data_IF_935647021168
#
_entry.id   IF_935647021168
#
_cell.length_a   1.000
_cell.length_b   1.000
_cell.length_c   1.000
_cell.angle_alpha   90.00
_cell.angle_beta   90.00
_cell.angle_gamma   90.00
#
_symmetry.space_group_name_H-M   'P 1'
#
loop_
_entity.id
_entity.type
_entity.pdbx_description
1 polymer ?
#
# COMPACT_ATOMS: atom_id res chain seq x y z
N UNK A 1 48.95 -7.48 22.24
CA UNK A 1 48.36 -6.70 20.62
C UNK A 1 47.43 -6.21 21.51
N UNK A 2 46.72 -5.10 20.78
CA UNK A 2 45.10 -4.53 21.70
C UNK A 2 44.47 -5.04 20.25
N UNK A 3 43.10 -5.36 20.72
CA UNK A 3 42.06 -6.27 20.04
C UNK A 3 41.54 -5.31 19.27
N UNK A 4 41.95 -4.83 18.18
CA UNK A 4 40.97 -3.60 17.39
C UNK A 4 39.23 -4.11 17.20
N UNK A 5 38.61 -3.48 18.29
CA UNK A 5 37.21 -3.50 18.92
C UNK A 5 36.49 -3.53 16.77
N UNK A 6 35.72 -4.61 16.36
CA UNK A 6 35.12 -3.96 15.49
C UNK A 6 34.07 -3.01 15.10
N UNK A 7 34.11 -2.35 14.12
CA UNK A 7 33.27 -0.96 14.55
C UNK A 7 32.11 -1.08 14.56
N UNK A 8 31.19 -0.22 15.54
CA UNK A 8 29.76 -0.74 15.76
C UNK A 8 28.81 0.00 13.96
N UNK A 9 28.04 -1.06 14.12
CA UNK A 9 27.25 -1.00 13.15
C UNK A 9 26.79 0.18 13.10
N UNK A 10 25.93 0.97 12.02
CA UNK A 10 25.58 2.01 11.46
C UNK A 10 23.93 2.03 12.29
N UNK A 11 23.30 3.08 12.78
CA UNK A 11 22.13 3.03 13.35
C UNK A 11 20.91 2.34 12.26
N UNK A 12 19.79 1.57 12.36
CA UNK A 12 19.52 1.29 11.70
C UNK A 12 18.62 2.34 11.02
N UNK A 13 18.08 1.96 9.43
CA UNK A 13 17.79 3.24 8.54
C UNK A 13 16.57 3.71 8.89
N UNK A 14 15.73 2.96 9.92
CA UNK A 14 14.57 4.03 10.46
C UNK A 14 14.94 4.60 11.24
N UNK A 15 15.79 4.56 12.05
CA UNK A 15 16.49 5.47 13.44
C UNK A 15 16.78 6.77 12.88
N UNK A 16 18.14 6.82 11.77
CA UNK A 16 18.50 7.49 11.02
C UNK A 16 17.45 8.20 10.38
N UNK A 17 16.40 8.06 9.83
CA UNK A 17 15.92 8.88 8.97
C UNK A 17 15.15 9.42 10.03
N UNK A 18 14.51 9.54 10.92
CA UNK A 18 13.49 10.12 11.94
C UNK A 18 14.86 11.17 12.76
N UNK A 19 15.74 10.69 12.87
CA UNK A 19 16.83 11.46 13.65
C UNK A 19 17.29 12.48 12.47
N UNK A 20 16.83 12.75 10.97
CA UNK A 20 16.98 13.81 10.44
C UNK A 20 15.55 14.37 10.23
N UNK A 21 14.76 13.89 10.33
CA UNK A 21 12.84 14.42 10.42
C UNK A 21 12.27 14.38 9.31
N UNK A 22 13.30 12.89 8.25
CA UNK A 22 12.12 12.74 7.09
C UNK A 22 11.31 11.95 6.98
N UNK A 23 9.77 11.88 6.52
CA UNK A 23 8.73 11.50 6.84
C UNK A 23 8.34 10.95 4.97
N UNK A 24 7.89 9.81 4.84
CA UNK A 24 7.68 10.14 3.42
C UNK A 24 6.10 9.45 3.44
N UNK A 25 5.08 9.71 2.00
CA UNK A 25 3.79 9.27 1.65
C UNK A 25 3.41 8.97 0.64
N UNK A 26 2.48 8.08 -0.12
CA UNK A 26 2.43 7.87 -1.02
C UNK A 26 1.29 8.62 -1.03
N UNK A 27 1.26 9.39 -2.78
CA UNK A 27 -0.22 10.65 -2.67
C UNK A 27 -0.70 9.73 -4.11
N UNK A 28 -2.38 9.48 -3.57
CA UNK A 28 -3.52 9.22 -4.55
C UNK A 28 -4.31 10.67 -4.97
N UNK A 29 -4.39 11.08 -6.09
CA UNK A 29 -5.35 11.73 -6.33
C UNK A 29 -6.55 11.52 -7.23
N UNK A 30 -7.69 11.50 -6.46
CA UNK A 30 -9.07 11.06 -6.47
C UNK A 30 -9.81 11.42 -6.73
N UNK A 31 -11.04 11.47 -7.65
CA UNK A 31 -12.50 12.33 -7.78
C UNK A 31 -12.99 12.59 -6.22
N UNK A 32 -13.42 11.22 -5.94
CA UNK A 32 -13.86 10.85 -4.40
C UNK A 32 -13.12 10.11 -3.31
N UNK A 33 -12.13 11.60 -2.50
CA UNK A 33 -11.41 11.31 -1.52
C UNK A 33 -11.71 10.14 -0.27
N UNK A 34 -13.18 11.17 -0.51
CA UNK A 34 -13.65 10.50 1.25
C UNK A 34 -14.19 8.79 1.04
N UNK A 35 -14.48 8.55 -0.04
CA UNK A 35 -15.20 7.20 -0.89
C UNK A 35 -13.68 6.41 -1.27
N UNK A 36 -12.64 7.01 -1.63
CA UNK A 36 -11.36 6.15 -1.82
C UNK A 36 -10.49 5.62 -0.57
N UNK A 37 -10.48 7.01 0.26
CA UNK A 37 -10.19 6.78 1.93
C UNK A 37 -10.88 5.55 2.06
N UNK A 38 -11.66 5.52 2.38
CA UNK A 38 -12.95 4.69 2.77
C UNK A 38 -12.36 2.96 2.45
N UNK A 39 -12.40 3.27 1.44
CA UNK A 39 -11.88 1.78 0.49
C UNK A 39 -10.92 1.50 1.02
N UNK A 40 -9.56 2.39 1.04
CA UNK A 40 -8.25 1.78 1.72
C UNK A 40 -8.47 1.49 2.98
N UNK A 41 -9.02 2.44 3.79
CA UNK A 41 -9.44 2.08 5.37
C UNK A 41 -9.75 0.84 5.71
N UNK A 42 -10.54 0.53 4.62
CA UNK A 42 -11.29 -0.97 5.25
C UNK A 42 -10.12 -1.65 4.87
N UNK A 43 -9.72 -1.69 3.88
CA UNK A 43 -8.78 -3.02 2.75
C UNK A 43 -7.53 -2.71 3.76
N UNK A 44 -6.66 -2.18 4.51
CA UNK A 44 -5.75 -1.92 5.65
C UNK A 44 -6.07 -1.96 6.87
N UNK A 45 -7.25 -1.99 6.75
CA UNK A 45 -7.55 -1.83 8.54
C UNK A 45 -7.42 -0.95 9.50
N UNK A 46 -7.22 0.16 8.90
CA UNK A 46 -6.71 1.44 9.52
C UNK A 46 -7.51 2.83 9.39
N UNK A 47 -8.42 3.22 10.49
CA UNK A 47 -9.27 4.68 10.46
C UNK A 47 -8.53 5.79 9.42
N UNK A 48 -9.42 5.98 8.40
CA UNK A 48 -8.93 7.45 7.38
C UNK A 48 -9.12 8.28 8.46
N UNK A 49 -7.49 9.35 8.37
CA UNK A 49 -7.95 10.48 8.94
C UNK A 49 -7.57 12.21 7.89
N UNK A 50 -8.76 13.28 8.52
CA UNK A 50 -8.50 14.57 7.86
C UNK A 50 -7.20 14.62 7.61
N UNK A 51 -6.79 15.47 6.59
CA UNK A 51 -5.54 16.12 6.09
C UNK A 51 -5.30 17.45 6.07
N UNK A 52 -4.47 17.94 5.32
CA UNK A 52 -4.25 19.54 5.00
C UNK A 52 -5.86 20.27 4.60
N UNK A 53 -6.90 19.39 4.07
CA UNK A 53 -8.38 20.41 3.60
C UNK A 53 -9.44 18.99 4.05
N UNK A 54 -10.49 20.15 3.78
CA UNK A 54 -11.73 18.88 3.58
C UNK A 54 -12.04 18.40 2.87
N UNK A 55 -10.95 17.79 1.87
CA UNK A 55 -10.95 16.82 0.78
C UNK A 55 -9.64 15.83 0.72
N UNK A 56 -9.26 16.07 1.73
CA UNK A 56 -7.37 15.76 1.87
C UNK A 56 -7.73 14.79 3.32
N UNK A 57 -7.19 13.30 2.86
CA UNK A 57 -7.52 12.21 3.74
C UNK A 57 -6.38 11.38 4.03
N UNK A 58 -6.03 10.75 5.54
CA UNK A 58 -4.70 10.27 5.58
C UNK A 58 -4.70 9.01 5.89
N UNK A 59 -3.95 7.95 5.88
CA UNK A 59 -4.25 6.90 6.31
C UNK A 59 -2.87 6.08 6.74
N UNK A 60 -2.43 5.38 7.48
CA UNK A 60 -1.07 4.77 7.76
C UNK A 60 -1.15 3.72 6.94
N UNK A 61 -0.06 3.55 6.65
CA UNK A 61 0.41 2.55 5.20
C UNK A 61 1.11 1.57 6.11
N UNK A 62 0.94 0.04 5.84
CA UNK A 62 1.72 -0.73 6.81
C UNK A 62 3.21 -0.58 6.31
N UNK A 63 4.01 -0.73 7.51
CA UNK A 63 5.37 -0.82 7.61
C UNK A 63 5.66 0.74 7.67
N UNK A 64 4.88 1.60 7.43
CA UNK A 64 5.27 2.94 8.23
C UNK A 64 5.13 4.25 6.85
N UNK A 65 4.76 5.28 7.21
CA UNK A 65 4.40 6.52 6.29
C UNK A 65 3.00 6.45 6.23
N UNK A 66 2.62 7.11 5.17
CA UNK A 66 1.08 7.44 4.93
C UNK A 66 1.05 7.71 3.61
N UNK A 67 -0.33 6.86 3.19
CA UNK A 67 -1.43 6.80 2.12
C UNK A 67 -2.37 8.58 2.16
N UNK A 68 -1.98 9.30 1.12
CA UNK A 68 -2.31 10.64 1.28
C UNK A 68 -3.18 10.62 -0.17
N UNK A 69 -4.59 10.72 0.38
CA UNK A 69 -5.58 10.81 -1.21
C UNK A 69 -6.45 12.56 -1.04
N UNK A 70 -6.59 13.03 -2.24
CA UNK A 70 -6.64 14.25 -2.09
C UNK A 70 -7.80 14.62 -3.19
N UNK A 71 -8.29 15.75 -3.56
CA UNK A 71 -8.75 16.04 -4.76
C UNK A 71 -8.31 16.83 -5.76
N UNK A 72 -7.27 16.79 -6.64
CA UNK A 72 -6.68 17.58 -7.55
C UNK A 72 -7.58 18.99 -7.81
N UNK A 73 -7.37 20.14 -7.86
CA UNK A 73 -7.53 21.23 -8.05
C UNK A 73 -6.39 22.37 -9.40
N UNK A 74 -7.25 23.33 -9.35
CA UNK A 74 -6.67 24.49 -10.22
C UNK A 74 -5.00 24.50 -9.77
N UNK A 75 -5.24 24.79 -8.29
CA UNK A 75 -3.64 24.74 -7.62
C UNK A 75 -2.97 24.00 -7.67
N UNK A 76 -3.35 22.69 -7.94
CA UNK A 76 -2.76 21.56 -7.70
C UNK A 76 -3.28 20.46 -8.65
N UNK A 77 -3.33 20.19 -9.66
CA UNK A 77 -3.80 20.04 -11.03
C UNK A 77 -3.04 18.79 -10.57
N UNK A 78 -3.63 17.65 -11.14
CA UNK A 78 -3.07 15.81 -11.09
C UNK A 78 -3.78 15.34 -12.38
N UNK A 79 -2.81 15.58 -13.93
CA UNK A 79 -3.68 14.31 -14.69
C UNK A 79 -3.82 12.44 -14.58
N UNK A 80 -5.01 12.45 -14.64
CA UNK A 80 -5.62 11.19 -14.92
C UNK A 80 -4.41 10.18 -15.89
N UNK A 81 -3.66 10.04 -15.19
CA UNK A 81 -2.42 8.95 -16.27
C UNK A 81 -2.56 7.74 -15.80
N UNK A 82 -2.60 6.61 -16.55
CA UNK A 82 -1.94 5.27 -15.84
C UNK A 82 -0.06 5.17 -16.08
N UNK A 83 0.01 5.42 -14.67
CA UNK A 83 1.60 5.78 -14.51
C UNK A 83 2.18 4.03 -14.24
N UNK A 84 3.48 4.27 -14.57
CA UNK A 84 4.21 2.94 -14.32
C UNK A 84 4.33 2.37 -12.50
N UNK A 85 3.92 3.32 -11.27
CA UNK A 85 3.52 3.22 -9.85
C UNK A 85 2.27 2.31 -9.47
N UNK A 86 2.43 1.41 -8.74
CA UNK A 86 1.30 0.76 -8.51
C UNK A 86 1.55 0.69 -7.23
N UNK A 87 0.23 0.50 -5.88
CA UNK A 87 0.54 -0.13 -4.90
C UNK A 87 0.55 -1.77 -5.22
N UNK A 88 1.47 -1.97 -4.07
CA UNK A 88 1.11 -3.61 -3.58
C UNK A 88 1.28 -4.09 -2.21
N UNK A 89 0.10 -5.15 -1.84
CA UNK A 89 -0.45 -5.07 -0.71
C UNK A 89 0.62 -6.68 -0.26
N UNK A 90 1.00 -7.21 0.44
CA UNK A 90 1.38 -8.11 0.68
C UNK A 90 1.05 -9.01 1.97
N UNK A 91 0.88 -10.64 2.02
CA UNK A 91 0.36 -11.11 2.52
C UNK A 91 1.18 -12.35 2.77
N UNK A 92 1.44 -13.05 3.91
CA UNK A 92 1.99 -14.24 4.10
C UNK A 92 0.84 -15.54 4.46
N UNK A 93 1.33 -17.05 3.94
CA UNK A 93 0.48 -18.09 4.00
C UNK A 93 1.53 -19.14 3.87
N UNK A 94 0.88 -20.69 4.56
CA UNK A 94 1.72 -21.83 3.91
C UNK A 94 1.80 -21.52 2.58
N UNK A 95 3.13 -22.64 2.16
CA UNK A 95 2.94 -22.65 0.86
C UNK A 95 2.17 -23.38 0.00
N UNK A 96 1.30 -24.29 0.27
CA UNK A 96 -0.11 -24.71 0.12
C UNK A 96 -1.36 -24.50 0.10
N UNK A 97 -1.72 -22.89 1.04
CA UNK A 97 -2.64 -22.30 1.13
C UNK A 97 -2.27 -20.73 0.55
N UNK A 98 -1.08 -20.43 0.04
CA UNK A 98 -1.07 -19.19 -0.79
C UNK A 98 -2.55 -18.58 -1.71
N UNK A 99 -2.38 -19.40 -2.34
CA UNK A 99 -4.01 -19.18 -3.87
C UNK A 99 -5.20 -18.95 -2.75
N UNK A 100 -5.48 -19.57 -1.54
CA UNK A 100 -7.19 -20.10 -1.21
C UNK A 100 -6.51 -18.49 -0.54
N UNK A 101 -5.99 -17.83 0.44
CA UNK A 101 -5.65 -16.69 1.03
C UNK A 101 -5.57 -15.34 -0.33
N UNK A 102 -5.49 -15.71 -1.16
CA UNK A 102 -5.11 -14.65 -2.27
C UNK A 102 -6.91 -14.78 -2.61
N UNK A 103 -7.43 -15.90 -2.81
CA UNK A 103 -9.17 -15.78 -3.31
C UNK A 103 -10.16 -15.14 -2.21
N UNK A 104 -9.56 -15.58 -1.26
CA UNK A 104 -10.29 -14.80 -0.06
C UNK A 104 -9.97 -13.58 0.19
N UNK A 105 -9.03 -13.20 0.30
CA UNK A 105 -8.30 -11.43 0.37
C UNK A 105 -9.19 -10.87 -1.00
N UNK A 106 -9.26 -11.45 -2.39
CA UNK A 106 -9.91 -10.94 -3.25
C UNK A 106 -11.45 -10.59 -3.10
N UNK A 107 -11.82 -11.44 -2.86
CA UNK A 107 -13.43 -11.38 -2.62
C UNK A 107 -13.46 -10.15 -1.49
N UNK A 108 -12.68 -10.01 -0.28
CA UNK A 108 -12.80 -9.27 0.66
C UNK A 108 -12.74 -7.61 -0.40
N UNK A 109 -11.89 -7.63 -1.07
CA UNK A 109 -11.67 -6.05 -1.38
C UNK A 109 -12.71 -5.88 -2.58
N UNK A 110 -13.15 -7.17 -3.25
CA UNK A 110 -14.40 -7.11 -4.27
C UNK A 110 -15.70 -6.46 -3.68
N UNK A 111 -16.11 -6.91 -2.75
CA UNK A 111 -17.00 -6.49 -1.34
C UNK A 111 -16.92 -4.83 -1.34
N UNK A 112 -15.61 -4.58 -1.05
CA UNK A 112 -15.48 -3.25 -0.77
C UNK A 112 -14.95 -2.39 -1.80
N UNK A 113 -15.35 -2.27 -3.50
CA UNK A 113 -15.28 -1.98 -4.36
C UNK A 113 -14.37 -2.02 -5.46
N UNK A 114 -13.43 -2.81 -5.28
CA UNK A 114 -12.56 -3.06 -6.01
C UNK A 114 -12.77 -3.96 -7.30
N UNK A 115 -12.23 -4.35 -8.58
CA UNK A 115 -12.26 -4.87 -9.86
C UNK A 115 -10.82 -5.81 -9.89
N UNK A 116 -11.38 -6.93 -10.45
CA UNK A 116 -10.21 -7.95 -10.91
C UNK A 116 -9.63 -7.39 -12.49
N UNK A 117 -8.78 -7.02 -12.37
CA UNK A 117 -7.66 -6.56 -13.23
C UNK A 117 -7.35 -7.84 -14.31
N UNK A 118 -6.66 -8.75 -13.73
CA UNK A 118 -6.21 -9.57 -14.03
C UNK A 118 -6.46 -10.62 -13.03
N UNK A 119 -6.88 -12.10 -13.21
CA UNK A 119 -7.48 -13.10 -12.47
C UNK A 119 -6.02 -13.66 -11.99
N UNK A 120 -6.20 -13.58 -10.37
CA UNK A 120 -5.38 -14.45 -9.38
C UNK A 120 -4.46 -15.89 -10.10
N UNK A 121 -3.54 -15.99 -10.23
CA UNK A 121 -2.64 -17.00 -10.44
C UNK A 121 -1.25 -17.62 -9.38
N UNK A 122 -1.39 -18.77 -9.63
CA UNK A 122 -0.08 -19.73 -8.60
C UNK A 122 1.20 -19.43 -9.71
N UNK A 123 1.99 -18.67 -9.20
CA UNK A 123 3.57 -18.41 -9.37
C UNK A 123 4.19 -19.33 -8.73
N UNK A 124 5.71 -19.47 -9.21
CA UNK A 124 6.49 -20.32 -7.80
C UNK A 124 6.92 -19.74 -6.95
N UNK A 125 6.70 -17.97 -7.04
CA UNK A 125 6.84 -17.14 -5.85
C UNK A 125 5.64 -17.24 -4.56
N UNK A 126 4.86 -17.34 -5.26
CA UNK A 126 3.20 -17.55 -4.39
C UNK A 126 1.93 -17.16 -5.43
N UNK A 127 1.34 -16.56 -4.82
CA UNK A 127 -0.04 -16.61 -5.81
C UNK A 127 0.10 -14.49 -5.81
N UNK A 128 -0.51 -14.45 -7.55
CA UNK A 128 -0.85 -12.91 -7.22
C UNK A 128 -1.83 -12.89 -8.09
N UNK A 129 -2.26 -10.98 -7.99
CA UNK A 129 -3.68 -10.82 -8.52
C UNK A 129 -3.71 -9.32 -8.74
N UNK A 130 -3.76 -9.00 -10.32
CA UNK A 130 -4.10 -7.54 -10.15
C UNK A 130 -6.03 -7.03 -9.69
N UNK A 131 -6.09 -6.05 -9.29
CA UNK A 131 -7.02 -5.54 -8.71
C UNK A 131 -7.27 -3.61 -9.68
N UNK A 132 -8.10 -3.43 -9.61
CA UNK A 132 -8.15 -2.10 -9.75
C UNK A 132 -8.79 -1.40 -8.53
N UNK A 133 -9.03 -0.24 -7.73
CA UNK A 133 -9.04 0.34 -6.83
C UNK A 133 -10.62 0.46 -7.11
N UNK A 134 -11.61 1.77 -6.54
CA UNK A 134 -12.76 1.85 -7.35
C UNK A 134 -12.31 3.66 -8.14
N UNK A 135 -11.41 4.08 -8.05
CA UNK A 135 -11.01 5.03 -9.13
C UNK A 135 -10.21 4.45 -9.99
N UNK A 136 -10.05 3.15 -10.40
CA UNK A 136 -9.10 2.78 -11.01
C UNK A 136 -7.62 2.38 -10.89
N UNK A 137 -7.42 3.03 -10.00
CA UNK A 137 -5.77 2.36 -9.73
C UNK A 137 -5.28 1.41 -9.35
N UNK A 138 -4.16 0.70 -10.31
CA UNK A 138 -3.76 -0.53 -10.20
C UNK A 138 -3.31 -0.80 -8.47
N UNK A 139 -3.14 -2.06 -8.02
CA UNK A 139 -3.50 -2.58 -7.14
C UNK A 139 -3.26 -4.29 -7.04
N UNK A 140 -1.72 -4.66 -6.69
CA UNK A 140 -1.27 -5.73 -6.84
C UNK A 140 -1.95 -6.44 -5.23
N UNK A 141 -2.12 -7.77 -5.26
CA UNK A 141 -2.18 -8.50 -3.97
C UNK A 141 -1.25 -9.34 -4.32
N UNK A 142 -0.52 -9.50 -3.38
CA UNK A 142 0.70 -10.91 -3.65
C UNK A 142 0.90 -11.67 -2.19
N UNK A 143 0.48 -13.04 -1.85
CA UNK A 143 0.89 -14.09 -1.26
C UNK A 143 1.85 -14.86 -1.19
N UNK A 144 3.20 -14.26 -0.54
CA UNK A 144 3.83 -15.19 -0.38
C UNK A 144 3.81 -16.45 0.56
N UNK A 145 5.01 -17.70 0.55
CA UNK A 145 4.79 -18.63 1.16
C UNK A 145 5.72 -18.23 2.68
N UNK A 146 5.05 -18.62 3.77
CA UNK A 146 5.97 -17.92 5.16
C UNK A 146 6.72 -19.29 5.15
N UNK A 147 8.36 -18.37 5.88
CA UNK A 147 9.16 -19.36 6.03
C UNK A 147 9.53 -19.80 7.05
#
# INVERSE_FOLDING_TARGET
MPETAAPTPSPAPKALVAAMGMTASIVLAADDPAALAQFYGALLDVEPQPGLSSTHWRLRWPAGGWLEVYAPSKSRPQPRQQGRLSLCLQRQAERAGTLALLNSWITSALALGASVQDPPRQEPFGAEAWLLDPEGNRLLLLVLPST
#
